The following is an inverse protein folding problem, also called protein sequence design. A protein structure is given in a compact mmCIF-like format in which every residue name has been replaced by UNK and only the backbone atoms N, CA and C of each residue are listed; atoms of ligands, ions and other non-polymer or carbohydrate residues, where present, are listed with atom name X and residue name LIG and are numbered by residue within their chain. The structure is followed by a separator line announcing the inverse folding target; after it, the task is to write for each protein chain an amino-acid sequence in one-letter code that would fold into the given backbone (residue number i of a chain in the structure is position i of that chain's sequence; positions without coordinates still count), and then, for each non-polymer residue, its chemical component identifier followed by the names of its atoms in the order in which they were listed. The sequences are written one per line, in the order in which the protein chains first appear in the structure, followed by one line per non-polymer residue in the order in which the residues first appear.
data_IF_754364710629
#
_entry.id   IF_754364710629
#
_cell.length_a   1.000
_cell.length_b   1.000
_cell.length_c   1.000
_cell.angle_alpha   90.00
_cell.angle_beta   90.00
_cell.angle_gamma   90.00
#
_symmetry.space_group_name_H-M   'P 1'
#
loop_
_entity.id
_entity.type
_entity.pdbx_description
1 polymer ?
#
# COMPACT_ATOMS: atom_id res chain seq x y z
N UNK A 1 8.00 12.84 35.79
CA UNK A 1 8.24 11.13 36.73
C UNK A 1 6.93 10.72 36.18
N UNK A 2 7.47 9.15 37.14
CA UNK A 2 6.94 7.98 36.47
C UNK A 2 5.83 7.81 35.84
N UNK A 3 5.18 6.23 34.80
CA UNK A 3 5.64 5.66 34.22
C UNK A 3 4.46 4.04 34.39
N UNK A 4 3.88 3.89 32.82
CA UNK A 4 3.23 2.84 33.28
C UNK A 4 1.92 2.31 33.70
N UNK A 5 1.11 1.72 32.67
CA UNK A 5 0.38 0.83 31.68
C UNK A 5 -0.25 -0.19 32.24
N UNK A 6 -1.68 -0.40 31.75
CA UNK A 6 -2.12 -2.05 31.35
C UNK A 6 -3.41 -1.46 30.75
N UNK A 7 -3.35 -2.05 29.72
CA UNK A 7 -4.98 -2.46 29.22
C UNK A 7 -4.77 -3.49 27.94
N UNK A 8 -4.55 -4.71 28.24
CA UNK A 8 -4.80 -6.05 27.08
C UNK A 8 -6.08 -5.54 26.63
N UNK A 9 -6.36 -6.43 25.23
CA UNK A 9 -7.69 -6.60 24.91
C UNK A 9 -8.05 -5.97 23.73
N UNK A 10 -8.30 -6.24 22.24
CA UNK A 10 -9.70 -5.41 21.77
C UNK A 10 -9.21 -4.50 20.56
N UNK A 11 -8.97 -4.64 18.79
CA UNK A 11 -8.86 -3.47 18.42
C UNK A 11 -10.72 -2.72 18.39
N UNK A 12 -10.96 -1.92 18.98
CA UNK A 12 -11.64 -1.04 18.87
C UNK A 12 -12.09 -0.26 17.54
N UNK A 13 -12.95 -0.23 16.52
CA UNK A 13 -12.80 0.77 15.53
C UNK A 13 -13.42 2.05 15.81
N UNK A 14 -12.52 3.42 15.43
CA UNK A 14 -12.83 4.39 16.12
C UNK A 14 -14.24 4.77 15.26
N UNK A 15 -15.04 5.54 15.45
CA UNK A 15 -16.54 6.11 14.61
C UNK A 15 -16.23 6.76 13.19
N UNK A 16 -16.74 5.53 12.62
CA UNK A 16 -17.00 6.18 10.63
C UNK A 16 -17.64 7.81 11.21
N UNK A 17 -16.62 8.76 10.73
CA UNK A 17 -17.15 10.09 10.29
C UNK A 17 -17.07 10.00 8.38
N UNK A 18 -18.60 9.67 8.27
CA UNK A 18 -18.51 9.91 6.68
C UNK A 18 -19.35 11.53 6.57
N UNK A 19 -18.76 12.29 5.78
CA UNK A 19 -19.54 13.48 5.09
C UNK A 19 -20.37 12.92 4.04
N UNK A 20 -21.68 13.17 5.13
CA UNK A 20 -23.03 13.46 3.73
C UNK A 20 -22.78 14.46 2.81
N UNK A 21 -23.00 14.27 1.55
CA UNK A 21 -23.33 15.67 0.94
C UNK A 21 -24.63 15.97 0.85
N UNK A 22 -24.72 17.32 1.61
CA UNK A 22 -26.80 18.08 1.45
C UNK A 22 -26.93 18.37 0.54
N UNK A 23 -27.52 18.00 -0.14
CA UNK A 23 -28.66 18.03 -1.01
C UNK A 23 -29.62 18.26 -0.05
N UNK A 24 -30.72 19.77 0.52
CA UNK A 24 -31.58 19.58 1.25
C UNK A 24 -32.05 21.39 1.67
N UNK A 25 -33.21 21.74 0.99
CA UNK A 25 -33.60 22.88 1.10
C UNK A 25 -34.27 22.85 2.63
N UNK A 26 -34.60 24.01 3.54
CA UNK A 26 -34.69 23.98 4.50
C UNK A 26 -36.13 23.94 4.78
N UNK A 27 -36.56 22.95 6.04
CA UNK A 27 -38.06 23.44 6.67
C UNK A 27 -37.97 23.42 7.86
N UNK A 28 -38.27 24.36 8.77
CA UNK A 28 -38.78 24.32 10.24
C UNK A 28 -39.48 23.58 11.25
N UNK A 29 -39.09 23.38 12.03
CA UNK A 29 -40.17 23.71 13.40
C UNK A 29 -39.39 22.52 14.71
N UNK A 30 -38.52 23.97 15.49
CA UNK A 30 -38.28 24.08 16.72
C UNK A 30 -38.36 22.39 18.04
N UNK A 31 -38.64 22.46 18.83
CA UNK A 31 -38.89 22.37 20.89
C UNK A 31 -39.08 21.23 20.94
N UNK A 32 -38.23 20.32 22.16
CA UNK A 32 -38.24 20.51 23.15
C UNK A 32 -36.88 19.66 24.06
N UNK A 33 -36.14 19.96 24.88
CA UNK A 33 -35.59 19.09 25.68
C UNK A 33 -36.39 18.95 26.90
N UNK A 34 -35.75 17.51 27.60
CA UNK A 34 -36.33 17.21 29.08
C UNK A 34 -35.31 15.93 29.82
N UNK A 35 -35.07 16.42 30.58
CA UNK A 35 -33.73 15.69 31.51
C UNK A 35 -34.76 14.66 32.46
N UNK A 36 -34.48 13.59 32.73
CA UNK A 36 -34.52 13.14 34.21
C UNK A 36 -33.28 12.21 34.14
N UNK A 37 -32.93 12.15 36.10
CA UNK A 37 -32.51 11.28 36.54
C UNK A 37 -32.28 9.92 36.83
N UNK A 38 -31.15 9.86 37.09
CA UNK A 38 -29.96 8.43 38.00
C UNK A 38 -30.79 7.58 38.54
N UNK A 39 -30.83 6.37 38.36
CA UNK A 39 -31.04 4.89 39.33
C UNK A 39 -29.94 4.06 39.30
N UNK A 40 -29.01 3.65 39.87
CA UNK A 40 -28.25 2.40 40.06
C UNK A 40 -28.93 1.31 40.55
N UNK A 41 -28.84 0.20 39.91
CA UNK A 41 -28.78 -1.02 40.43
C UNK A 41 -27.97 -2.10 39.40
N UNK A 42 -27.04 -2.43 40.77
CA UNK A 42 -25.97 -3.47 40.39
C UNK A 42 -26.66 -5.31 40.24
N UNK A 43 -26.44 -6.09 39.19
CA UNK A 43 -27.24 -7.33 39.46
C UNK A 43 -26.37 -7.96 37.84
N UNK A 44 -25.61 -9.17 39.04
CA UNK A 44 -25.11 -10.20 37.74
C UNK A 44 -25.74 -10.90 36.38
N UNK A 45 -25.50 -11.43 35.59
CA UNK A 45 -25.74 -12.54 34.40
C UNK A 45 -26.16 -12.39 33.23
N UNK A 46 -25.59 -12.55 32.15
CA UNK A 46 -25.39 -13.63 30.75
C UNK A 46 -25.71 -13.11 29.58
N UNK A 47 -24.65 -13.98 28.64
CA UNK A 47 -24.94 -14.28 27.33
C UNK A 47 -25.96 -13.65 26.69
N UNK A 48 -25.59 -12.86 25.54
CA UNK A 48 -25.80 -12.58 24.65
C UNK A 48 -25.26 -12.08 23.03
N UNK A 49 -24.97 -13.23 22.50
CA UNK A 49 -25.50 -13.45 21.06
C UNK A 49 -26.15 -12.41 20.65
N UNK A 50 -25.26 -11.68 19.35
CA UNK A 50 -25.41 -10.34 18.70
C UNK A 50 -26.78 -10.68 17.73
N UNK A 51 -27.88 -10.48 17.95
CA UNK A 51 -29.42 -10.70 17.24
C UNK A 51 -29.01 -9.23 15.50
N UNK A 52 -28.48 -10.06 14.74
CA UNK A 52 -29.19 -9.69 13.45
C UNK A 52 -30.30 -10.04 13.16
N UNK A 53 -31.40 -8.81 12.88
CA UNK A 53 -32.60 -9.64 12.23
C UNK A 53 -32.75 -9.35 10.50
N UNK A 54 -32.04 -10.57 9.81
CA UNK A 54 -32.62 -10.49 8.94
C UNK A 54 -34.24 -10.55 8.18
N UNK A 55 -34.77 -9.99 7.58
CA UNK A 55 -36.55 -9.59 6.99
C UNK A 55 -36.18 -10.89 6.12
N UNK A 56 -36.98 -11.62 6.71
CA UNK A 56 -37.92 -13.38 5.86
C UNK A 56 -38.21 -12.49 4.60
N UNK A 57 -37.47 -13.26 3.48
CA UNK A 57 -37.88 -13.39 2.33
C UNK A 57 -38.84 -14.73 2.28
N UNK A 58 -39.95 -14.35 1.55
CA UNK A 58 -40.29 -15.84 1.24
C UNK A 58 -40.34 -16.55 -0.34
N UNK A 59 -40.14 -17.85 -0.25
CA UNK A 59 -39.76 -18.65 -1.04
C UNK A 59 -41.04 -19.16 -1.82
N UNK A 60 -41.59 -18.51 -2.81
CA UNK A 60 -42.52 -19.41 -4.00
C UNK A 60 -41.69 -20.23 -4.52
N UNK A 61 -41.88 -21.65 -4.21
CA UNK A 61 -41.36 -22.89 -4.63
C UNK A 61 -42.50 -22.39 -6.61
N UNK A 62 -41.66 -23.08 -7.38
CA UNK A 62 -41.96 -23.01 -8.84
C UNK A 62 -41.18 -23.96 -9.50
N UNK A 63 -41.67 -25.35 -9.50
CA UNK A 63 -41.50 -26.45 -10.72
C UNK A 63 -39.77 -26.87 -10.60
N UNK A 64 -39.86 -28.28 -10.61
CA UNK A 64 -38.59 -29.11 -10.43
C UNK A 64 -38.68 -29.22 -12.20
N UNK A 65 -37.16 -29.41 -12.93
CA UNK A 65 -36.92 -29.70 -14.30
C UNK A 65 -35.46 -29.38 -13.90
N UNK A 66 -35.63 -31.71 -14.32
CA UNK A 66 -34.63 -32.28 -14.95
C UNK A 66 -32.80 -31.92 -14.91
N UNK A 67 -32.39 -33.07 -13.95
CA UNK A 67 -30.94 -32.89 -14.03
C UNK A 67 -30.08 -34.07 -14.85
N UNK A 68 -29.93 -32.63 -15.67
CA UNK A 68 -28.67 -33.12 -16.63
C UNK A 68 -27.63 -32.95 -15.96
N UNK A 69 -26.60 -34.18 -15.70
CA UNK A 69 -25.08 -34.19 -15.23
C UNK A 69 -24.09 -33.59 -16.35
N UNK A 70 -24.08 -32.30 -16.26
CA UNK A 70 -23.31 -31.26 -17.09
C UNK A 70 -22.17 -31.17 -15.76
N UNK A 71 -20.62 -31.84 -16.55
CA UNK A 71 -19.98 -31.68 -15.52
C UNK A 71 -19.11 -30.36 -15.75
N UNK A 72 -19.97 -29.38 -14.73
CA UNK A 72 -19.88 -27.75 -14.30
C UNK A 72 -18.37 -27.56 -13.76
N UNK A 73 -17.37 -27.24 -14.86
CA UNK A 73 -15.90 -26.67 -14.23
C UNK A 73 -16.81 -25.07 -14.13
N UNK A 74 -16.95 -24.90 -12.55
CA UNK A 74 -17.32 -23.54 -12.41
C UNK A 74 -16.36 -22.60 -12.45
N UNK A 75 -16.89 -22.00 -13.61
CA UNK A 75 -15.79 -20.58 -13.96
C UNK A 75 -15.89 -19.99 -12.74
N UNK A 76 -14.46 -19.65 -12.45
CA UNK A 76 -13.96 -18.77 -10.76
C UNK A 76 -14.39 -17.64 -11.44
N UNK A 77 -15.24 -16.47 -10.36
CA UNK A 77 -15.44 -15.45 -10.67
C UNK A 77 -14.57 -14.67 -9.28
N UNK A 78 -13.39 -13.92 -9.77
CA UNK A 78 -12.90 -13.49 -9.01
C UNK A 78 -13.51 -12.02 -8.47
N UNK A 79 -14.31 -11.72 -8.45
CA UNK A 79 -15.12 -10.74 -7.97
C UNK A 79 -15.76 -11.30 -6.20
N UNK A 80 -16.62 -12.72 -6.65
CA UNK A 80 -17.41 -13.17 -5.81
C UNK A 80 -16.32 -13.42 -4.11
N UNK A 81 -17.33 -13.40 -3.02
CA UNK A 81 -16.72 -13.40 -1.91
C UNK A 81 -16.15 -14.49 -2.05
N UNK A 82 -14.58 -14.90 -1.08
CA UNK A 82 -14.30 -16.27 -0.80
C UNK A 82 -14.70 -16.67 -0.17
N UNK A 83 -14.53 -18.20 -0.32
CA UNK A 83 -15.54 -19.63 0.74
C UNK A 83 -14.71 -19.31 2.10
N UNK A 84 -13.05 -18.60 2.76
CA UNK A 84 -12.86 -18.29 3.98
C UNK A 84 -12.74 -17.25 4.07
N UNK A 85 -12.59 -17.15 5.47
CA UNK A 85 -11.99 -15.72 6.33
C UNK A 85 -10.82 -15.81 6.54
N UNK A 86 -10.28 -14.16 6.66
CA UNK A 86 -9.09 -13.66 7.07
C UNK A 86 -8.53 -15.00 8.50
N UNK A 87 -9.57 -15.11 9.40
CA UNK A 87 -8.75 -15.65 10.73
C UNK A 87 -8.53 -17.01 10.10
N UNK A 88 -8.83 -17.90 9.10
CA UNK A 88 -7.95 -18.89 8.19
C UNK A 88 -7.00 -19.39 8.31
N UNK A 89 -6.97 -17.98 7.01
CA UNK A 89 -5.44 -17.78 6.47
C UNK A 89 -4.40 -17.41 7.89
N UNK A 90 -4.88 -16.55 8.67
CA UNK A 90 -4.29 -16.20 9.79
C UNK A 90 -3.45 -17.76 10.42
N UNK A 91 -4.69 -18.69 10.97
CA UNK A 91 -4.41 -19.86 11.11
C UNK A 91 -3.39 -20.64 10.73
N UNK A 92 -3.31 -20.86 9.67
CA UNK A 92 -2.48 -21.37 8.39
C UNK A 92 -0.78 -20.90 8.66
N UNK A 93 -0.64 -19.69 9.09
CA UNK A 93 1.01 -19.36 9.03
C UNK A 93 1.30 -19.59 10.60
N UNK A 94 2.46 -20.01 10.47
CA UNK A 94 3.38 -20.33 11.37
C UNK A 94 3.64 -19.44 12.53
N UNK A 95 2.96 -20.08 13.88
CA UNK A 95 3.29 -19.24 14.95
C UNK A 95 4.61 -17.90 15.08
N UNK A 96 5.70 -18.67 14.48
CA UNK A 96 7.12 -18.28 14.64
C UNK A 96 7.01 -17.32 13.70
N UNK A 97 6.58 -17.04 12.63
CA UNK A 97 6.44 -15.82 11.63
C UNK A 97 5.84 -14.44 12.04
N UNK A 98 5.50 -14.42 12.81
CA UNK A 98 4.95 -13.47 13.82
C UNK A 98 5.93 -12.65 14.83
N UNK A 99 6.67 -13.20 15.13
CA UNK A 99 7.32 -12.79 15.98
C UNK A 99 8.34 -11.76 15.38
N UNK A 100 8.79 -10.71 16.14
CA UNK A 100 9.48 -9.38 15.52
C UNK A 100 10.82 -9.87 16.58
N UNK A 101 11.98 -9.93 15.74
CA UNK A 101 13.26 -9.62 16.25
C UNK A 101 13.82 -8.49 15.84
N UNK A 102 14.16 -7.18 16.47
CA UNK A 102 14.49 -6.37 16.47
C UNK A 102 16.36 -6.44 16.29
N UNK A 103 16.98 -7.41 16.42
CA UNK A 103 18.37 -7.74 16.27
C UNK A 103 18.86 -8.03 15.02
N UNK A 104 17.50 -9.31 14.80
CA UNK A 104 17.18 -9.20 13.02
C UNK A 104 17.07 -8.27 11.99
N UNK A 105 15.90 -7.72 12.72
CA UNK A 105 15.68 -5.96 11.88
C UNK A 105 17.07 -5.35 11.41
N UNK A 106 17.70 -4.97 12.62
CA UNK A 106 18.81 -4.34 12.65
C UNK A 106 19.95 -4.68 11.82
N UNK A 107 20.06 -6.05 12.12
CA UNK A 107 21.59 -6.66 10.96
C UNK A 107 20.83 -6.54 9.71
N UNK A 108 19.93 -6.44 9.21
CA UNK A 108 19.91 -5.92 7.68
C UNK A 108 20.17 -4.72 7.79
N UNK A 109 19.75 -3.47 8.54
CA UNK A 109 20.01 -2.11 8.66
C UNK A 109 21.01 -1.74 8.21
N UNK A 110 22.06 -2.59 9.64
CA UNK A 110 23.71 -2.66 9.30
C UNK A 110 24.19 -3.30 7.77
N UNK A 111 23.66 -4.11 7.22
CA UNK A 111 24.17 -4.71 6.19
C UNK A 111 23.76 -3.79 5.07
N UNK A 112 22.75 -3.32 4.96
CA UNK A 112 22.25 -3.00 3.74
C UNK A 112 22.93 -1.36 3.82
N UNK A 113 23.02 -0.51 5.15
CA UNK A 113 23.79 0.29 5.31
C UNK A 113 25.07 0.36 4.78
N UNK A 114 25.78 -0.85 4.91
CA UNK A 114 27.47 -0.73 4.99
C UNK A 114 27.85 -1.17 3.46
N UNK A 115 26.77 -1.95 2.62
CA UNK A 115 26.91 -1.97 1.38
C UNK A 115 26.67 -0.67 0.58
N UNK A 116 25.36 0.36 0.95
CA UNK A 116 25.39 1.27 0.25
C UNK A 116 26.77 2.30 0.47
N UNK A 117 27.32 2.77 1.50
CA UNK A 117 28.02 2.92 1.65
C UNK A 117 29.73 2.13 1.27
N UNK A 118 29.45 1.09 1.27
CA UNK A 118 30.96 0.65 0.20
C UNK A 118 30.27 0.54 -1.48
N UNK A 119 29.55 0.53 -1.79
CA UNK A 119 29.28 1.05 -3.34
C UNK A 119 29.69 2.65 -4.02
N UNK A 120 28.92 3.66 -2.90
CA UNK A 120 29.43 5.04 -3.14
C UNK A 120 31.33 5.19 -3.03
N UNK A 121 32.08 3.97 -2.15
CA UNK A 121 33.12 4.41 -1.95
C UNK A 121 34.22 3.59 -3.28
N UNK A 122 33.69 2.72 -3.53
CA UNK A 122 34.25 2.11 -4.52
C UNK A 122 33.88 3.00 -5.99
N UNK A 123 32.83 3.37 -6.10
CA UNK A 123 32.42 4.20 -7.25
C UNK A 123 33.01 5.68 -7.46
N UNK A 124 33.23 5.95 -5.96
CA UNK A 124 33.98 7.03 -5.91
C UNK A 124 35.63 6.86 -6.40
N UNK A 125 36.00 5.60 -5.85
CA UNK A 125 37.58 5.29 -5.64
C UNK A 125 37.42 5.13 -7.52
N UNK A 126 37.16 4.83 -8.31
CA UNK A 126 37.75 4.29 -9.56
C UNK A 126 37.05 4.87 -10.63
N UNK A 127 36.24 5.63 -10.63
CA UNK A 127 35.53 6.99 -11.00
C UNK A 127 35.57 6.66 -12.50
N UNK A 128 34.85 5.44 -12.94
CA UNK A 128 34.96 5.16 -13.94
C UNK A 128 33.67 4.99 -15.04
N UNK A 129 33.83 5.75 -15.96
CA UNK A 129 32.42 5.02 -16.95
C UNK A 129 31.98 3.75 -17.00
N UNK A 130 32.65 2.94 -17.04
CA UNK A 130 32.35 1.68 -16.68
C UNK A 130 31.56 1.42 -15.25
N UNK A 131 32.09 2.02 -14.13
CA UNK A 131 31.82 1.76 -12.89
C UNK A 131 29.82 2.47 -12.54
N UNK A 132 30.46 3.85 -13.34
CA UNK A 132 28.92 4.54 -12.67
C UNK A 132 27.67 4.18 -13.21
N UNK A 133 27.38 3.13 -14.52
CA UNK A 133 26.28 2.65 -14.86
C UNK A 133 26.02 1.25 -13.84
N UNK A 134 26.74 0.34 -13.35
CA UNK A 134 26.94 -0.49 -12.22
C UNK A 134 26.70 0.12 -11.00
N UNK A 135 27.00 0.72 -10.67
CA UNK A 135 27.15 1.61 -9.69
C UNK A 135 25.60 2.28 -9.38
N UNK A 136 25.48 2.94 -10.25
CA UNK A 136 24.22 3.67 -10.15
C UNK A 136 22.70 3.03 -10.26
N UNK A 137 22.87 1.78 -10.88
CA UNK A 137 21.77 0.46 -10.98
C UNK A 137 21.73 -0.06 -9.64
N UNK A 138 22.65 -0.63 -8.85
CA UNK A 138 22.81 -1.29 -7.68
C UNK A 138 22.76 -0.60 -6.48
N UNK A 139 23.07 1.10 -6.52
CA UNK A 139 23.20 1.98 -5.52
C UNK A 139 21.31 2.09 -5.75
N UNK A 140 20.82 2.28 -6.73
CA UNK A 140 19.06 2.42 -6.82
C UNK A 140 18.00 1.39 -6.08
N UNK A 141 18.75 0.03 -6.67
CA UNK A 141 18.00 -0.59 -5.57
C UNK A 141 18.28 -0.90 -4.71
N UNK A 142 19.55 -0.62 -3.71
CA UNK A 142 19.93 -0.34 -2.36
C UNK A 142 19.29 0.37 -1.78
N UNK A 143 19.00 1.86 -1.98
CA UNK A 143 17.82 2.59 -1.50
C UNK A 143 16.71 2.21 -1.64
N UNK A 144 16.25 1.70 -2.31
CA UNK A 144 14.89 0.67 -2.48
C UNK A 144 15.04 -0.28 -1.26
N UNK A 145 16.08 -0.78 -0.82
CA UNK A 145 16.13 -1.90 0.00
C UNK A 145 15.88 -1.15 1.59
N UNK A 146 16.28 -0.10 1.76
CA UNK A 146 16.07 0.91 2.71
C UNK A 146 14.55 1.31 2.60
N UNK A 147 14.34 1.81 1.91
CA UNK A 147 12.69 2.20 2.11
C UNK A 147 12.06 0.56 2.45
N UNK A 148 12.38 -0.60 2.08
CA UNK A 148 11.48 -1.39 2.47
C UNK A 148 11.56 -1.82 4.14
N UNK A 149 13.04 -1.81 4.86
CA UNK A 149 13.18 -1.28 6.08
C UNK A 149 12.68 -0.32 6.68
N UNK A 150 12.15 0.82 6.45
CA UNK A 150 11.66 1.91 6.87
C UNK A 150 10.21 1.64 6.95
N UNK A 151 9.90 0.86 5.52
CA UNK A 151 9.04 0.77 5.35
C UNK A 151 7.73 -0.55 6.63
N UNK A 152 8.46 -1.62 6.97
CA UNK A 152 8.83 -2.51 8.14
C UNK A 152 8.73 -1.67 9.61
N UNK A 153 9.25 -0.51 9.43
CA UNK A 153 8.77 0.51 10.43
C UNK A 153 7.72 0.84 10.98
N UNK A 154 7.04 1.43 9.99
CA UNK A 154 6.02 2.29 9.49
C UNK A 154 4.82 1.14 9.84
N UNK A 155 5.02 0.14 9.51
CA UNK A 155 3.89 -1.02 9.95
C UNK A 155 3.99 -1.89 11.56
N UNK A 156 5.00 -1.38 11.94
CA UNK A 156 5.75 -1.88 13.11
C UNK A 156 6.26 -3.69 12.86
N UNK A 157 6.13 -4.18 12.10
CA UNK A 157 7.01 -5.54 11.85
C UNK A 157 8.46 -5.43 12.31
N UNK A 158 9.19 -4.36 11.68
CA UNK A 158 10.38 -3.96 12.46
C UNK A 158 10.52 -4.82 14.12
N UNK A 159 9.96 -3.94 14.75
CA UNK A 159 9.77 -4.46 16.16
C UNK A 159 9.09 -4.24 17.06
N UNK A 160 8.59 -4.62 18.20
CA UNK A 160 7.66 -4.79 19.29
C UNK A 160 8.03 -3.26 19.80
N UNK A 161 8.97 -2.52 19.71
CA UNK A 161 9.08 -1.14 20.14
C UNK A 161 8.77 0.34 19.16
N UNK A 162 7.25 0.79 19.53
CA UNK A 162 7.10 1.44 18.49
C UNK A 162 8.57 2.83 18.82
N UNK A 163 9.33 3.08 19.40
CA UNK A 163 9.88 4.19 19.58
C UNK A 163 11.54 3.56 18.66
N UNK A 164 11.89 2.59 18.71
CA UNK A 164 12.86 1.83 17.81
C UNK A 164 12.63 2.32 16.16
N UNK A 165 11.09 1.37 15.77
CA UNK A 165 10.90 1.77 14.97
C UNK A 165 10.51 3.42 14.44
N UNK A 166 10.37 4.11 14.96
CA UNK A 166 9.72 5.50 14.46
C UNK A 166 11.15 6.05 14.16
N UNK A 167 12.46 5.89 15.32
CA UNK A 167 13.68 6.40 15.37
C UNK A 167 14.47 5.48 14.03
N UNK A 168 14.04 4.62 13.73
CA UNK A 168 14.91 3.47 12.47
C UNK A 168 14.34 4.48 11.23
N UNK A 169 12.79 4.03 11.49
CA UNK A 169 12.18 4.55 10.14
C UNK A 169 12.66 6.26 9.67
N UNK A 170 12.54 6.81 10.66
CA UNK A 170 13.37 8.33 10.09
C UNK A 170 14.61 8.39 9.54
N UNK A 171 15.27 7.82 10.34
CA UNK A 171 16.98 7.63 9.82
C UNK A 171 17.03 6.77 8.46
N UNK A 172 16.14 5.87 8.36
CA UNK A 172 16.69 5.52 6.84
C UNK A 172 15.49 5.89 6.09
N UNK A 173 14.41 6.14 6.17
CA UNK A 173 13.63 7.17 5.05
C UNK A 173 14.42 8.51 4.46
N UNK A 174 14.51 9.42 5.85
CA UNK A 174 14.98 10.57 5.32
C UNK A 174 16.04 10.51 4.57
N UNK A 175 16.78 9.27 4.77
CA UNK A 175 18.23 9.69 4.03
C UNK A 175 18.10 9.44 2.48
N UNK A 176 16.43 8.96 2.13
CA UNK A 176 16.33 8.84 0.77
C UNK A 176 15.26 9.65 0.12
N UNK A 177 15.13 10.48 0.81
CA UNK A 177 14.29 11.89 0.80
C UNK A 177 12.94 11.02 1.11
N UNK A 178 12.34 10.17 1.75
CA UNK A 178 10.75 9.70 2.40
C UNK A 178 10.76 10.88 3.41
N UNK A 179 9.45 11.39 3.40
CA UNK A 179 8.92 11.96 4.91
C UNK A 179 8.39 10.39 5.64
N UNK A 180 8.49 10.17 6.61
CA UNK A 180 8.78 8.99 7.15
C UNK A 180 6.94 8.73 7.71
N UNK A 181 7.18 9.44 8.50
CA UNK A 181 5.22 9.30 8.96
C UNK A 181 4.08 10.19 8.23
N UNK A 182 4.49 11.20 7.30
CA UNK A 182 3.37 11.80 6.22
C UNK A 182 3.67 10.39 5.31
N UNK A 183 4.32 9.60 5.08
CA UNK A 183 4.58 8.29 3.98
C UNK A 183 3.72 7.34 4.63
N UNK A 184 4.01 6.92 6.08
CA UNK A 184 3.76 5.86 6.90
C UNK A 184 2.30 5.93 7.59
N UNK A 185 1.26 7.29 7.76
CA UNK A 185 0.36 7.37 7.67
C UNK A 185 -0.51 7.04 6.70
N UNK A 186 0.02 8.23 4.94
CA UNK A 186 -0.85 7.41 3.56
C UNK A 186 -0.50 5.87 3.59
N UNK A 187 0.48 5.17 3.86
CA UNK A 187 0.69 4.10 3.44
C UNK A 187 -0.51 2.69 4.48
N UNK A 188 -0.33 3.61 5.32
CA UNK A 188 -1.80 3.28 6.52
C UNK A 188 -2.78 3.05 5.99
N UNK A 189 -3.37 4.20 5.40
CA UNK A 189 -4.62 4.38 4.81
C UNK A 189 -5.00 3.43 3.58
N UNK A 190 -3.50 3.50 2.65
CA UNK A 190 -3.80 2.56 1.63
C UNK A 190 -4.02 1.14 2.30
N UNK A 191 -3.41 0.32 3.29
CA UNK A 191 -3.70 -0.92 3.67
C UNK A 191 -5.14 -0.98 4.58
N UNK A 192 -5.08 -0.07 4.84
CA UNK A 192 -6.80 -0.28 5.77
C UNK A 192 -7.95 -0.17 4.59
N UNK A 193 -7.29 0.60 2.91
CA UNK A 193 -8.58 0.72 2.13
C UNK A 193 -8.53 -0.15 0.84
N UNK A 194 -7.13 -0.98 0.70
CA UNK A 194 -6.33 -1.55 -0.50
C UNK A 194 -7.84 -2.30 -1.17
N UNK A 195 -7.85 -1.54 -2.31
CA UNK A 195 -8.92 -2.54 -3.48
C UNK A 195 -9.99 -1.84 -3.18
N UNK A 196 -10.30 -0.50 -2.27
CA UNK A 196 -11.68 0.06 -2.59
C UNK A 196 -11.26 1.70 -3.51
N UNK A 197 -12.31 1.56 -4.57
CA UNK A 197 -12.22 2.73 -5.26
C UNK A 197 -11.90 4.17 -5.13
N UNK A 198 -12.62 4.46 -3.91
CA UNK A 198 -12.56 5.85 -3.13
C UNK A 198 -11.64 6.30 -2.46
N UNK A 199 -11.32 5.32 -1.29
CA UNK A 199 -10.93 5.38 -0.03
C UNK A 199 -8.88 4.68 -0.24
N UNK A 200 -9.22 4.03 -1.26
CA UNK A 200 -7.43 3.37 -1.44
C UNK A 200 -6.88 4.88 -1.68
N UNK A 201 -5.21 5.12 -1.21
CA UNK A 201 -4.37 6.13 -0.96
C UNK A 201 -3.58 6.19 -2.28
N UNK A 202 -3.08 5.12 -2.32
CA UNK A 202 -1.78 4.54 -3.90
C UNK A 202 -2.54 3.95 -4.73
N UNK A 203 -1.97 4.51 -6.13
CA UNK A 203 -2.21 3.97 -7.35
C UNK A 203 -3.68 3.29 -7.41
N UNK A 204 -5.02 3.83 -6.72
CA UNK A 204 -5.96 3.26 -7.12
C UNK A 204 -6.64 3.61 -8.18
N UNK A 205 -7.78 3.30 -8.86
CA UNK A 205 -8.72 3.41 -10.30
C UNK A 205 -9.02 4.76 -9.89
N UNK A 206 -9.03 5.53 -10.82
CA UNK A 206 -9.56 7.15 -11.35
C UNK A 206 -11.09 6.37 -11.64
N UNK A 207 -12.61 6.87 -10.94
CA UNK A 207 -13.25 6.88 -11.57
C UNK A 207 -13.18 8.06 -13.13
N UNK A 208 -14.24 7.42 -13.92
CA UNK A 208 -13.58 7.78 -15.20
C UNK A 208 -13.98 9.53 -15.53
N UNK A 209 -15.52 10.23 -14.37
CA UNK A 209 -15.29 11.66 -13.87
C UNK A 209 -14.34 12.57 -14.04
N UNK A 210 -13.20 11.69 -13.27
CA UNK A 210 -12.64 12.28 -12.59
C UNK A 210 -11.28 12.40 -13.40
N UNK A 211 -11.19 11.16 -13.89
CA UNK A 211 -9.96 10.65 -15.33
C UNK A 211 -10.25 11.33 -16.83
N UNK A 212 -11.49 11.63 -17.26
CA UNK A 212 -11.95 12.76 -18.07
C UNK A 212 -11.58 14.09 -18.02
N UNK A 213 -11.63 14.68 -16.45
CA UNK A 213 -11.40 15.82 -15.73
C UNK A 213 -10.28 16.25 -15.75
N UNK A 214 -8.89 15.21 -15.89
CA UNK A 214 -7.52 15.73 -15.88
C UNK A 214 -7.16 16.54 -17.40
N UNK A 215 -5.83 17.24 -16.97
CA UNK A 215 -5.34 17.52 -17.70
C UNK A 215 -4.40 16.82 -18.56
N UNK A 216 -3.54 16.95 -19.43
CA UNK A 216 -2.96 16.56 -20.30
C UNK A 216 -1.40 16.16 -19.56
N UNK A 217 -1.03 17.41 -18.61
CA UNK A 217 0.44 17.19 -17.67
C UNK A 217 0.02 16.14 -16.86
N UNK A 218 -1.11 15.70 -16.13
CA UNK A 218 -1.55 14.87 -15.23
C UNK A 218 -1.66 13.68 -15.80
N UNK A 219 -2.40 13.48 -17.16
CA UNK A 219 -2.58 12.34 -17.88
C UNK A 219 -0.85 11.46 -18.58
N UNK A 220 0.18 12.83 -18.85
CA UNK A 220 1.01 12.04 -19.39
C UNK A 220 1.87 11.58 -18.24
N UNK A 221 1.75 12.29 -16.90
CA UNK A 221 2.69 11.75 -16.25
C UNK A 221 1.80 10.27 -15.78
N UNK A 222 0.93 10.15 -15.57
CA UNK A 222 0.14 8.98 -14.54
C UNK A 222 0.10 7.61 -15.79
N UNK A 223 -0.06 8.00 -17.06
CA UNK A 223 -0.18 7.14 -17.88
C UNK A 223 0.46 6.44 -19.14
N UNK A 224 1.85 7.87 -19.43
CA UNK A 224 2.49 7.51 -20.55
C UNK A 224 4.04 6.93 -19.76
N UNK A 225 4.94 5.76 -20.43
CA UNK A 225 5.80 5.51 -19.61
C UNK A 225 6.95 6.78 -20.44
N UNK A 226 7.94 6.86 -19.67
CA UNK A 226 8.34 6.13 -18.64
C UNK A 226 8.14 7.49 -17.54
N UNK A 227 7.16 8.33 -17.51
CA UNK A 227 6.68 9.65 -16.50
C UNK A 227 6.34 8.88 -15.22
N UNK A 228 5.33 7.79 -15.86
CA UNK A 228 4.50 7.03 -14.14
C UNK A 228 5.93 6.76 -13.61
N UNK A 229 6.97 6.34 -13.44
CA UNK A 229 8.19 5.66 -12.82
C UNK A 229 8.52 7.18 -12.31
N UNK A 230 8.25 8.22 -11.93
CA UNK A 230 8.67 9.35 -11.40
C UNK A 230 7.52 10.45 -10.72
N UNK A 231 6.64 9.93 -10.69
CA UNK A 231 5.32 10.33 -9.99
C UNK A 231 5.55 10.12 -7.74
N UNK A 232 6.43 9.46 -7.72
CA UNK A 232 6.44 9.52 -6.32
C UNK A 232 6.26 10.95 -5.56
N UNK A 233 7.48 11.78 -6.19
CA UNK A 233 7.81 13.14 -5.50
C UNK A 233 6.04 13.73 -5.73
N UNK A 234 5.96 13.80 -6.65
CA UNK A 234 4.61 15.00 -7.40
C UNK A 234 3.50 14.26 -6.27
N UNK A 235 3.65 13.04 -5.77
CA UNK A 235 2.25 12.76 -4.97
C UNK A 235 3.00 12.79 -3.73
N UNK A 236 4.36 12.94 -3.43
CA UNK A 236 4.20 13.27 -1.82
C UNK A 236 3.89 14.89 -1.17
N UNK A 237 3.99 15.93 -2.77
CA UNK A 237 3.50 17.31 -2.73
C UNK A 237 1.95 17.19 -2.72
N UNK A 238 0.86 16.68 -3.82
CA UNK A 238 -0.24 16.96 -4.01
C UNK A 238 -0.96 15.64 -4.18
N UNK A 239 -0.85 14.52 -3.94
CA UNK A 239 -1.52 13.03 -3.64
C UNK A 239 -1.84 12.36 -5.20
N UNK A 240 -2.77 11.28 -5.12
CA UNK A 240 -3.08 10.90 -6.11
C UNK A 240 -4.33 11.65 -6.43
N UNK A 241 -4.13 11.90 -8.34
CA UNK A 241 -5.71 12.46 -8.66
C UNK A 241 -7.24 12.04 -8.12
N UNK A 242 -7.73 12.91 -7.80
CA UNK A 242 -9.31 13.23 -6.85
C UNK A 242 -8.65 13.12 -5.38
N UNK A 243 -7.91 13.23 -4.72
CA UNK A 243 -7.62 13.92 -3.58
C UNK A 243 -6.41 15.18 -3.05
N UNK A 244 -6.71 15.42 -2.00
CA UNK A 244 -5.86 16.89 -2.19
C UNK A 244 -5.18 16.95 -0.58
N UNK A 245 -4.15 17.79 -0.46
CA UNK A 245 -3.15 17.91 0.56
C UNK A 245 -1.73 17.12 -0.11
N UNK A 246 -0.58 17.52 1.28
CA UNK A 246 0.32 17.22 0.84
C UNK A 246 1.24 16.12 2.11
N UNK A 247 1.84 15.38 2.09
CA UNK A 247 2.38 14.48 2.90
C UNK A 247 3.28 15.61 4.13
N UNK A 248 4.04 17.02 3.19
CA UNK A 248 4.50 17.92 4.48
C UNK A 248 3.79 18.51 5.12
N UNK A 249 2.03 18.85 5.11
CA UNK A 249 1.41 19.50 5.69
C UNK A 249 0.63 19.05 6.94
N UNK A 250 1.01 19.32 7.52
CA UNK A 250 0.33 18.84 8.83
C UNK A 250 -1.48 19.03 9.21
N UNK A 251 -1.73 20.17 8.18
CA UNK A 251 -2.75 20.21 8.03
C UNK A 251 -3.76 19.52 6.59
N UNK A 252 -3.12 18.36 6.43
CA UNK A 252 -3.79 17.91 4.78
C UNK A 252 -4.65 16.84 5.78
N UNK A 253 -5.95 16.65 4.63
CA UNK A 253 -6.91 16.10 5.18
C UNK A 253 -6.37 13.98 5.56
N UNK A 254 -5.48 14.59 4.60
CA UNK A 254 -4.27 12.71 5.23
C UNK A 254 -4.03 12.47 6.38
N UNK A 255 -4.26 13.49 7.53
CA UNK A 255 -3.70 12.96 8.66
C UNK A 255 -4.92 13.73 9.35
N UNK A 256 -5.10 12.61 10.27
CA UNK A 256 -6.04 12.90 11.81
C UNK A 256 -5.40 14.07 12.62
N UNK A 257 -6.17 15.23 13.20
CA UNK A 257 -5.48 16.22 14.08
C UNK A 257 -4.38 15.68 15.02
N UNK A 258 -4.43 14.33 15.84
CA UNK A 258 -3.50 14.14 16.81
C UNK A 258 -2.51 13.42 16.27
N UNK A 259 -2.14 13.22 14.72
CA UNK A 259 -0.88 13.18 13.80
C UNK A 259 -0.18 14.11 13.07
N UNK A 260 -0.43 15.12 13.71
CA UNK A 260 0.44 16.35 13.25
C UNK A 260 0.99 17.04 13.32
N UNK A 261 1.85 16.51 14.79
CA UNK A 261 3.29 16.45 15.43
C UNK A 261 4.22 15.81 14.63
N UNK A 262 4.05 14.34 14.63
CA UNK A 262 4.15 13.31 13.79
C UNK A 262 4.63 13.82 12.04
N UNK A 263 3.77 14.97 11.41
CA UNK A 263 4.14 14.98 10.24
C UNK A 263 5.32 15.97 10.15
N UNK A 264 5.00 17.26 11.32
CA UNK A 264 5.68 18.41 11.63
C UNK A 264 7.32 17.61 11.55
N UNK A 265 7.39 16.31 13.08
CA UNK A 265 8.78 16.01 12.81
C UNK A 265 9.55 14.95 11.39
N UNK A 266 8.98 14.84 10.60
CA UNK A 266 9.36 13.95 9.16
C UNK A 266 9.10 14.71 8.62
N UNK A 267 8.79 16.33 8.21
CA UNK A 267 9.08 17.29 7.83
C UNK A 267 10.11 17.73 7.89
N UNK A 268 10.32 17.59 9.31
CA UNK A 268 11.74 18.36 9.89
C UNK A 268 13.37 17.46 9.51
N UNK A 269 13.33 16.24 10.03
CA UNK A 269 14.28 15.25 9.35
C UNK A 269 14.37 15.19 8.03
N UNK A 270 13.41 15.37 7.25
CA UNK A 270 13.49 15.14 5.65
C UNK A 270 14.34 16.63 5.12
N UNK A 271 13.70 17.75 5.83
CA UNK A 271 14.52 18.92 5.20
C UNK A 271 15.38 19.23 5.79
N UNK A 272 16.10 18.68 7.01
CA UNK A 272 17.48 18.30 7.56
C UNK A 272 18.34 17.98 6.39
N UNK A 273 17.82 16.24 6.24
CA UNK A 273 18.67 15.62 4.96
C UNK A 273 18.62 16.29 4.20
N UNK A 274 17.52 16.82 3.38
CA UNK A 274 17.82 17.75 1.99
C UNK A 274 18.62 19.06 2.29
N UNK A 275 18.84 19.44 2.93
CA UNK A 275 19.71 20.67 3.71
C UNK A 275 21.20 20.33 3.76
N UNK A 276 21.62 18.92 4.45
CA UNK A 276 22.83 18.14 4.12
C UNK A 276 23.46 18.02 3.01
N UNK A 277 22.26 17.44 2.35
CA UNK A 277 23.04 16.58 0.83
C UNK A 277 23.13 17.71 -0.26
N UNK A 278 22.41 19.59 0.19
CA UNK A 278 22.57 20.52 -0.46
C UNK A 278 23.76 20.85 -0.08
N UNK A 279 23.91 20.92 1.08
CA UNK A 279 25.61 21.34 1.93
C UNK A 279 26.60 20.48 0.99
N UNK A 280 26.41 19.34 0.76
CA UNK A 280 27.34 18.10 0.40
C UNK A 280 27.44 18.51 -1.15
N UNK A 281 27.43 19.17 -1.99
CA UNK A 281 26.72 19.43 -3.33
C UNK A 281 28.06 20.81 -3.26
N UNK A 282 28.19 21.65 -1.82
CA UNK A 282 29.39 22.97 -2.40
C UNK A 282 30.82 22.41 -1.89
N UNK A 283 30.96 20.92 -1.07
CA UNK A 283 32.02 20.30 -0.73
C UNK A 283 32.54 19.94 -1.48
N UNK A 284 31.80 18.39 -2.36
CA UNK A 284 31.60 17.19 -3.31
C UNK A 284 31.97 17.81 -4.51
N UNK A 285 31.38 18.93 -4.93
CA UNK A 285 30.78 19.68 -5.88
C UNK A 285 28.94 19.04 -6.70
N UNK A 286 28.65 19.99 -7.50
CA UNK A 286 27.31 19.58 -7.35
C UNK A 286 27.05 18.06 -8.98
N UNK A 287 28.16 18.20 -9.48
CA UNK A 287 28.04 16.98 -10.89
C UNK A 287 28.48 16.00 -9.70
N UNK A 288 29.72 15.35 -8.99
CA UNK A 288 30.00 14.38 -8.16
C UNK A 288 28.44 14.16 -7.31
N UNK A 289 28.09 15.09 -6.25
CA UNK A 289 26.38 14.94 -6.22
C UNK A 289 25.42 14.28 -6.79
N UNK A 290 25.35 14.69 -7.73
CA UNK A 290 24.46 14.31 -8.58
C UNK A 290 24.97 12.57 -9.00
N UNK A 291 25.91 12.35 -9.13
CA UNK A 291 26.41 10.87 -9.76
C UNK A 291 26.38 9.96 -8.53
N UNK A 292 26.65 10.21 -7.44
CA UNK A 292 26.63 9.23 -5.82
C UNK A 292 25.50 9.34 -5.50
N UNK A 293 24.18 10.28 -5.50
CA UNK A 293 23.45 10.38 -5.15
C UNK A 293 22.24 10.70 -5.34
N UNK A 294 21.95 12.01 -6.55
CA UNK A 294 21.05 11.96 -7.42
C UNK A 294 20.31 11.34 -8.83
N UNK A 295 21.54 10.50 -9.08
CA UNK A 295 20.99 9.34 -10.25
C UNK A 295 20.76 8.40 -9.47
N UNK A 296 21.03 7.59 -8.38
CA UNK A 296 20.90 6.82 -7.74
C UNK A 296 19.14 7.23 -6.97
N UNK A 297 19.24 7.86 -6.09
CA UNK A 297 17.65 8.30 -6.07
C UNK A 297 17.04 8.22 -6.81
N UNK A 298 17.08 9.25 -8.06
CA UNK A 298 16.42 8.78 -9.22
C UNK A 298 15.76 7.73 -9.60
N UNK A 299 16.84 6.44 -9.66
CA UNK A 299 16.51 5.36 -10.02
C UNK A 299 15.78 4.23 -8.71
N UNK A 300 15.50 4.94 -7.88
CA UNK A 300 15.21 4.50 -6.12
C UNK A 300 13.48 4.96 -6.92
N UNK A 301 13.44 6.17 -6.87
CA UNK A 301 12.04 6.80 -7.30
C UNK A 301 11.52 5.88 -8.16
N UNK A 302 12.30 5.45 -9.61
CA UNK A 302 11.78 4.43 -10.37
C UNK A 302 11.18 3.19 -9.54
N UNK A 303 12.04 2.41 -9.07
CA UNK A 303 11.69 1.34 -8.15
C UNK A 303 10.43 1.58 -7.64
N UNK A 304 10.56 2.29 -6.97
CA UNK A 304 9.37 2.61 -6.11
C UNK A 304 8.19 2.59 -6.42
N UNK A 305 7.55 3.32 -7.26
CA UNK A 305 6.63 3.49 -8.46
C UNK A 305 6.55 2.00 -9.26
N UNK A 306 7.58 1.75 -9.51
CA UNK A 306 7.47 0.26 -10.46
C UNK A 306 6.76 -0.37 -9.65
N UNK A 307 7.38 -0.98 -8.48
CA UNK A 307 7.23 -1.99 -7.25
C UNK A 307 5.88 -1.92 -7.11
N UNK A 308 5.07 -0.95 -6.71
CA UNK A 308 4.19 -0.19 -6.09
C UNK A 308 3.24 -0.41 -7.33
N UNK A 309 2.83 0.06 -8.42
CA UNK A 309 2.33 -0.29 -9.28
C UNK A 309 1.85 -1.36 -9.79
N UNK A 310 2.81 -2.32 -10.21
CA UNK A 310 2.98 -4.14 -10.24
C UNK A 310 2.24 -4.31 -8.97
N UNK A 311 2.70 -4.23 -7.99
CA UNK A 311 1.93 -5.04 -7.04
C UNK A 311 0.07 -4.91 -7.07
N UNK A 312 -0.27 -4.21 -7.46
CA UNK A 312 -1.46 -3.46 -7.31
C UNK A 312 -2.14 -3.68 -9.04
N UNK A 313 -1.60 -3.48 -10.06
CA UNK A 313 -1.79 -3.34 -11.38
C UNK A 313 -0.97 -4.46 -12.38
N UNK A 314 -1.69 -4.66 -13.28
CA UNK A 314 -0.79 -6.05 -14.78
C UNK A 314 -0.72 -7.19 -14.51
N UNK A 315 -2.03 -7.92 -14.41
CA UNK A 315 -1.77 -8.88 -14.63
C UNK A 315 -2.58 -9.62 -15.89
N UNK A 316 -2.69 -10.46 -16.39
CA UNK A 316 -3.23 -11.43 -17.64
C UNK A 316 -4.84 -10.65 -17.45
N UNK A 317 -5.46 -11.99 -16.28
CA UNK A 317 -6.97 -11.19 -15.60
C UNK A 317 -7.47 -9.75 -15.37
N UNK A 318 -8.51 -8.95 -15.52
CA UNK A 318 -8.58 -7.99 -14.35
C UNK A 318 -8.62 -8.73 -13.37
N UNK A 319 -8.24 -7.38 -12.49
CA UNK A 319 -8.78 -7.50 -11.01
C UNK A 319 -10.19 -6.39 -10.29
N UNK A 320 -10.73 -7.20 -9.68
CA UNK A 320 -11.66 -6.61 -9.00
C UNK A 320 -11.56 -5.03 -8.62
N UNK A 321 -12.01 -3.92 -8.35
CA UNK A 321 -12.01 -3.04 -7.48
C UNK A 321 -13.42 -2.41 -6.92
N UNK A 322 -13.51 -2.48 -5.32
CA UNK A 322 -14.89 -2.60 -4.98
C UNK A 322 -15.38 -1.24 -4.56
N UNK A 323 -16.68 -0.96 -4.13
CA UNK A 323 -17.30 0.17 -3.28
C UNK A 323 -18.22 -0.10 -2.17
N UNK A 324 -19.06 0.55 -1.56
CA UNK A 324 -19.70 0.04 -0.88
C UNK A 324 -19.94 -1.38 -0.23
N UNK A 325 -20.55 -1.89 -0.01
CA UNK A 325 -21.10 -3.11 0.83
C UNK A 325 -20.01 -4.33 0.06
N UNK A 326 -19.93 -3.93 -1.09
CA UNK A 326 -18.90 -4.86 -1.75
C UNK A 326 -17.60 -5.28 -1.08
N UNK A 327 -16.98 -3.88 -0.89
CA UNK A 327 -15.61 -4.09 -0.40
C UNK A 327 -15.56 -4.38 1.10
N UNK A 328 -14.67 -5.24 1.55
CA UNK A 328 -14.38 -5.85 2.71
C UNK A 328 -12.75 -5.62 2.82
N UNK A 329 -12.13 -5.62 3.67
CA UNK A 329 -10.62 -5.82 3.67
C UNK A 329 -9.71 -7.20 3.30
N UNK A 330 -10.68 -7.88 3.32
CA UNK A 330 -9.91 -9.45 2.61
C UNK A 330 -10.48 -9.49 1.33
N UNK A 331 -11.38 -9.19 0.70
CA UNK A 331 -12.07 -8.86 -0.74
C UNK A 331 -10.60 -8.13 -1.31
N UNK A 332 -10.25 -7.42 -0.60
CA UNK A 332 -9.70 -5.76 -1.26
C UNK A 332 -8.32 -6.55 -1.20
N UNK A 333 -7.47 -7.03 -0.02
CA UNK A 333 -6.22 -7.79 0.01
C UNK A 333 -6.26 -8.89 -1.31
N UNK A 334 -6.92 -9.40 -1.56
CA UNK A 334 -6.82 -10.65 -2.50
C UNK A 334 -7.01 -10.12 -4.38
N UNK A 335 -7.17 -9.29 -4.10
CA UNK A 335 -6.77 -7.84 -5.63
C UNK A 335 -5.03 -7.55 -5.33
N UNK A 336 -4.87 -7.57 -4.28
CA UNK A 336 -3.01 -7.66 -4.52
C UNK A 336 -2.51 -8.59 -5.54
N UNK A 337 -1.29 -8.41 -5.71
CA UNK A 337 -0.47 -9.75 -6.55
C UNK A 337 1.10 -9.77 -5.87
N UNK A 338 0.97 -11.01 -6.22
CA UNK A 338 2.98 -10.94 -5.83
C UNK A 338 3.72 -11.23 -7.49
N UNK A 339 4.72 -10.61 -6.49
CA UNK A 339 5.66 -10.94 -8.53
C UNK A 339 6.95 -11.09 -8.07
N UNK A 340 7.47 -11.99 -8.63
CA UNK A 340 8.92 -12.43 -8.34
C UNK A 340 9.82 -11.63 -8.90
N UNK A 341 11.08 -10.78 -8.69
CA UNK A 341 11.92 -9.97 -9.12
C UNK A 341 13.39 -10.65 -9.35
N UNK A 342 13.38 -12.23 -9.75
CA UNK A 342 14.53 -12.47 -9.39
C UNK A 342 15.50 -12.54 -8.82
N UNK A 343 17.12 -12.49 -8.69
CA UNK A 343 17.79 -12.14 -7.80
C UNK A 343 17.72 -10.84 -7.06
N UNK A 344 16.83 -10.32 -7.16
CA UNK A 344 16.46 -9.15 -6.77
C UNK A 344 15.50 -9.12 -5.15
N UNK A 345 15.20 -9.91 -5.44
CA UNK A 345 14.06 -10.80 -4.73
C UNK A 345 15.00 -10.18 -2.74
N UNK A 346 15.52 -10.97 -3.00
CA UNK A 346 16.55 -11.12 -1.64
C UNK A 346 17.25 -9.48 -1.08
N UNK A 347 17.19 -8.67 -1.93
CA UNK A 347 17.65 -7.16 -2.05
C UNK A 347 16.50 -6.68 -1.22
N UNK A 348 15.57 -6.81 -1.87
CA UNK A 348 13.94 -6.37 -1.94
C UNK A 348 13.47 -6.40 -0.55
N UNK A 349 13.97 -7.56 0.36
CA UNK A 349 13.45 -7.77 1.58
C UNK A 349 12.21 -8.87 1.21
N UNK A 350 12.31 -9.34 -0.08
CA UNK A 350 10.82 -10.26 -0.40
C UNK A 350 9.74 -9.53 -0.53
N UNK A 351 9.61 -7.87 -0.39
CA UNK A 351 8.35 -7.30 -0.35
C UNK A 351 7.42 -8.08 -1.69
N UNK A 352 8.09 -8.58 -2.74
CA UNK A 352 7.30 -9.22 -3.64
C UNK A 352 6.08 -10.34 -3.08
N UNK A 353 6.00 -10.65 -1.95
CA UNK A 353 5.40 -11.80 -1.48
C UNK A 353 4.43 -10.57 -0.78
N UNK A 354 3.23 -9.74 -1.77
CA UNK A 354 3.01 -8.55 -1.51
C UNK A 354 1.07 -9.07 -0.72
N UNK A 355 0.27 -10.15 -1.28
CA UNK A 355 -1.00 -10.70 -0.70
C UNK A 355 -1.06 -10.60 0.53
N UNK A 356 0.62 -11.45 1.20
CA UNK A 356 0.34 -11.94 2.73
C UNK A 356 0.66 -10.35 3.66
N UNK A 357 1.51 -9.70 2.86
CA UNK A 357 2.31 -7.77 3.26
C UNK A 357 1.08 -7.72 3.61
N UNK A 358 -0.19 -7.87 2.60
CA UNK A 358 -1.07 -6.60 2.75
C UNK A 358 -2.31 -7.00 3.61
N UNK A 359 -2.62 -8.25 3.73
CA UNK A 359 -3.41 -9.10 4.44
C UNK A 359 -3.20 -9.20 6.14
N UNK A 360 -1.93 -9.28 6.57
CA UNK A 360 -0.85 -9.28 7.38
C UNK A 360 0.53 -8.46 7.64
N UNK A 361 0.37 -6.98 7.22
CA UNK A 361 1.59 -6.23 7.41
C UNK A 361 2.56 -6.11 8.47
N UNK A 362 2.28 -6.75 9.68
CA UNK A 362 2.60 -7.05 10.85
C UNK A 362 3.74 -7.81 10.71
N UNK A 363 3.65 -8.84 9.83
CA UNK A 363 4.30 -10.21 9.64
C UNK A 363 6.27 -9.59 9.18
N UNK A 364 7.25 -9.24 9.65
CA UNK A 364 8.41 -9.12 9.22
C UNK A 364 9.01 -9.68 8.15
N UNK A 365 8.94 -8.78 7.38
CA UNK A 365 9.63 -9.08 5.46
C UNK A 365 10.83 -10.15 5.60
N UNK A 366 11.66 -10.68 6.82
CA UNK A 366 12.26 -12.14 6.66
C UNK A 366 11.61 -13.54 7.04
N UNK A 367 10.18 -13.02 7.41
CA UNK A 367 9.23 -14.25 7.19
C UNK A 367 7.71 -14.23 6.27
N UNK A 368 8.23 -13.20 5.69
CA UNK A 368 6.60 -13.36 4.06
C UNK A 368 6.80 -14.37 3.43
N UNK A 369 7.81 -14.81 2.62
CA UNK A 369 8.01 -16.04 2.04
C UNK A 369 7.33 -17.42 2.71
N UNK A 370 7.29 -17.68 3.73
CA UNK A 370 7.54 -18.47 4.65
C UNK A 370 5.95 -18.80 5.02
N UNK A 371 5.35 -17.58 5.26
CA UNK A 371 3.83 -17.19 5.31
C UNK A 371 3.13 -17.01 4.80
N UNK A 372 3.75 -16.62 3.10
CA UNK A 372 2.97 -17.30 2.70
C UNK A 372 2.74 -18.12 1.91
N UNK A 373 4.22 -19.34 1.66
CA UNK A 373 3.79 -20.36 1.45
C UNK A 373 2.77 -21.39 2.18
N UNK A 374 3.09 -21.23 3.80
CA UNK A 374 1.72 -21.26 4.46
C UNK A 374 0.52 -21.17 4.23
N UNK A 375 -0.12 -19.91 3.49
CA UNK A 375 -1.41 -19.38 3.18
C UNK A 375 -1.64 -19.96 1.93
N UNK A 376 -1.30 -20.25 1.08
CA UNK A 376 -1.54 -20.71 -0.39
C UNK A 376 -2.16 -21.95 -0.56
N UNK A 377 -2.62 -22.77 0.18
CA UNK A 377 -3.51 -24.22 0.26
C UNK A 377 -4.63 -23.42 0.96
N UNK A 378 -5.09 -22.16 1.81
CA UNK A 378 -6.23 -21.62 2.33
C UNK A 378 -6.90 -20.54 1.36
N UNK A 379 -6.07 -20.06 0.30
CA UNK A 379 -6.10 -19.38 -0.91
C UNK A 379 -7.03 -19.68 -1.90
N UNK A 380 -6.37 -20.88 -2.25
CA UNK A 380 -6.73 -21.79 -3.48
C UNK A 380 -6.70 -20.85 -4.51
N UNK A 381 -8.07 -20.83 -5.54
CA UNK A 381 -8.32 -20.04 -6.43
C UNK A 381 -7.75 -18.57 -6.51
N UNK A 382 -8.50 -18.05 -5.46
CA UNK A 382 -7.73 -16.62 -5.08
C UNK A 382 -6.21 -15.72 -5.19
N UNK A 383 -5.58 -16.68 -4.97
CA UNK A 383 -4.38 -16.82 -5.39
C UNK A 383 -3.27 -16.84 -6.59
N UNK A 384 -2.74 -16.13 -6.93
CA UNK A 384 -2.30 -15.93 -8.46
C UNK A 384 -0.51 -15.74 -7.99
N UNK A 385 -0.45 -17.46 -8.70
CA UNK A 385 1.00 -17.63 -8.78
C UNK A 385 1.55 -16.78 -9.65
N UNK A 386 2.84 -15.97 -8.93
CA UNK A 386 3.97 -14.98 -9.40
C UNK A 386 4.66 -15.88 -10.74
N UNK A 387 4.53 -15.68 -11.95
CA UNK A 387 5.70 -16.40 -13.46
C UNK A 387 6.62 -15.82 -12.53
N UNK A 388 7.36 -16.78 -12.75
CA UNK A 388 9.16 -17.14 -12.20
C UNK A 388 10.17 -16.15 -13.35
N UNK A 389 10.68 -15.59 -12.79
CA UNK A 389 11.99 -14.43 -13.27
C UNK A 389 13.00 -15.30 -14.09
N UNK A 390 13.74 -15.21 -14.48
CA UNK A 390 15.11 -15.32 -14.92
C UNK A 390 15.93 -14.57 -13.85
N UNK A 391 17.17 -14.40 -13.96
CA UNK A 391 18.47 -13.83 -13.11
C UNK A 391 17.44 -12.03 -12.53
N UNK A 392 16.84 -11.71 -13.98
CA UNK A 392 16.18 -10.31 -13.84
C UNK A 392 14.77 -10.24 -14.48
N UNK A 393 14.03 -9.49 -13.64
CA UNK A 393 12.91 -9.45 -14.44
C UNK A 393 11.99 -8.88 -15.52
N UNK A 394 12.41 -8.63 -16.31
CA UNK A 394 12.16 -8.61 -17.57
C UNK A 394 10.70 -8.94 -18.17
N UNK A 395 10.09 -9.73 -17.39
CA UNK A 395 8.59 -9.93 -18.05
C UNK A 395 7.44 -9.08 -17.27
N UNK A 396 8.42 -8.21 -16.42
CA UNK A 396 7.15 -7.26 -15.48
C UNK A 396 7.19 -6.15 -16.54
N UNK A 397 8.29 -5.88 -17.28
CA UNK A 397 8.25 -4.76 -18.30
C UNK A 397 6.81 -4.92 -18.88
N UNK A 398 6.64 -5.99 -19.38
CA UNK A 398 5.35 -6.69 -20.25
C UNK A 398 4.05 -6.04 -20.10
N UNK A 399 4.06 -6.46 -18.67
CA UNK A 399 3.05 -6.91 -17.66
C UNK A 399 2.41 -4.97 -17.43
N UNK A 400 3.76 -3.83 -17.30
CA UNK A 400 3.76 -2.65 -16.73
C UNK A 400 3.07 -2.03 -17.87
N UNK A 401 3.35 -2.35 -19.11
CA UNK A 401 3.21 -1.61 -20.73
C UNK A 401 2.08 -1.82 -21.15
N UNK A 402 1.58 -3.61 -20.88
CA UNK A 402 0.15 -3.67 -21.28
C UNK A 402 -0.83 -3.05 -20.20
N UNK A 403 -0.95 -2.82 -18.81
CA UNK A 403 -1.25 -1.91 -18.08
C UNK A 403 -1.70 -0.70 -17.95
N UNK A 404 -0.19 -0.11 -18.85
CA UNK A 404 -0.20 1.21 -18.81
C UNK A 404 -0.96 1.58 -19.92
N UNK A 405 -1.75 0.93 -21.11
CA UNK A 405 -2.49 0.98 -22.29
C UNK A 405 -4.04 0.18 -21.98
N UNK A 406 -3.94 -0.18 -20.66
CA UNK A 406 -5.32 -1.03 -20.21
C UNK A 406 -6.15 -0.26 -19.41
N UNK A 407 -5.44 -0.07 -18.26
CA UNK A 407 -5.60 0.29 -16.74
C UNK A 407 -5.83 1.61 -16.33
N UNK A 408 -6.66 2.74 -17.49
CA UNK A 408 -6.95 3.95 -17.06
C UNK A 408 -7.86 4.69 -16.43
N UNK A 409 -8.80 3.78 -16.19
CA UNK A 409 -10.29 4.57 -15.21
C UNK A 409 -10.98 3.36 -15.10
N UNK A 410 -12.17 3.03 -14.20
CA UNK A 410 -13.16 2.68 -13.73
C UNK A 410 -14.31 2.98 -14.15
N UNK A 411 -15.53 2.66 -14.00
CA UNK A 411 -17.10 3.02 -14.69
C UNK A 411 -17.62 3.77 -13.20
N UNK A 412 -17.66 4.80 -13.46
CA UNK A 412 -18.74 6.09 -12.36
C UNK A 412 -19.94 4.80 -11.57
N UNK A 413 -20.51 3.76 -12.51
CA UNK A 413 -21.81 3.34 -11.84
C UNK A 413 -20.81 1.83 -11.53
N UNK A 414 -21.81 0.80 -10.55
CA UNK A 414 -21.71 -0.02 -10.12
C UNK A 414 -20.49 -0.70 -8.74
N UNK A 415 -20.84 -1.58 -8.04
CA UNK A 415 -20.36 -1.48 -6.64
C UNK A 415 -18.88 -2.87 -7.18
N UNK A 416 -18.95 -3.46 -8.13
CA UNK A 416 -17.49 -4.00 -8.55
C UNK A 416 -17.55 -3.78 -9.94
N UNK A 417 -16.12 -3.32 -9.90
CA UNK A 417 -15.83 -2.73 -11.51
C UNK A 417 -14.51 -2.77 -11.48
N UNK A 418 -14.10 -2.82 -12.81
CA UNK A 418 -12.89 -3.56 -13.67
C UNK A 418 -12.52 -2.27 -14.45
N UNK A 419 -10.62 -2.31 -14.80
CA UNK A 419 -10.46 -1.28 -15.44
C UNK A 419 -10.90 -1.42 -16.57
N UNK A 420 -10.90 -0.50 -17.50
CA UNK A 420 -11.14 0.42 -18.91
C UNK A 420 -10.09 1.32 -19.56
N UNK A 421 -10.14 0.88 -20.84
CA UNK A 421 -8.78 1.89 -21.70
C UNK A 421 -9.69 2.69 -22.06
N UNK A 422 -8.74 3.95 -21.95
CA UNK A 422 -9.20 4.94 -22.71
C UNK A 422 -8.78 4.65 -24.22
N UNK A 423 -9.42 5.01 -25.45
CA UNK A 423 -8.95 4.56 -26.54
C UNK A 423 -8.18 5.78 -27.75
N UNK A 424 -7.46 6.84 -26.78
CA UNK A 424 -6.46 7.53 -27.12
C UNK A 424 -5.31 6.76 -26.19
N UNK A 425 -5.40 6.87 -25.73
CA UNK A 425 -4.07 6.47 -24.63
C UNK A 425 -3.40 5.05 -24.96
N UNK A 426 -4.49 4.13 -25.34
CA UNK A 426 -4.40 2.86 -25.99
C UNK A 426 -3.63 2.59 -26.81
N UNK A 427 -3.58 3.46 -28.25
CA UNK A 427 -3.34 3.83 -29.21
C UNK A 427 -4.12 3.03 -30.30
N UNK A 428 -5.78 3.09 -30.13
CA UNK A 428 -5.98 2.47 -30.87
C UNK A 428 -7.06 3.09 -31.82
N UNK A 429 -6.65 4.44 -31.63
CA UNK A 429 -7.25 5.27 -32.58
C UNK A 429 -5.97 5.16 -33.75
N UNK A 430 -6.25 5.01 -34.57
CA UNK A 430 -5.11 4.65 -35.87
C UNK A 430 -6.07 4.90 -37.23
#
# INVERSE_FOLDING_TARGET
MASWVLSECGLRPLPRIYPKPRTGVPSATNINLRISRTDLSCGLSRNWALRVSAPLRIQTVGEEDNKTTTNNGEFFDPGAPPPFKLSDIRAAIPKHCWVKNPWKSMSYVVRDVAIVFGLAAVAAYFNNWLVWPLYWFAQSTMFWALFVLGHDCGHGSFSNNHKLNSVAGHILHSSILVPYHGWRISHRTHHQNHGHVENDESWHPLPEKIFKSLDDATKKLRFTLPFPLFAYPFYLWSRSPGKKGSHFDPNSDLFLPNEKKDVITSTLCWTAMAALLFGLSFVMGPIQMLKLYGIPYSGFVMWLDLVTYLHHHGHDDKLPWYRGEEWSYLRGGLTTLDRDYGWINNIHHDIGTHVIHHLFPQIPHYHLVEATEAAKPVLGKYYREPKKSGPLPFYLLGYLIKSMKEDHYVSDTGDVVYYQADPKLSGSQK
#
